data_IF_613820807632
#
_entry.id   IF_613820807632
#
_cell.length_a   1.000
_cell.length_b   1.000
_cell.length_c   1.000
_cell.angle_alpha   90.00
_cell.angle_beta   90.00
_cell.angle_gamma   90.00
#
_symmetry.space_group_name_H-M   'P 1'
#
loop_
_entity.id
_entity.type
_entity.pdbx_description
1 polymer ?
#
# COMPACT_ATOMS: atom_id res chain seq x y z
N UNK A 1 28.14 44.65 5.80
CA UNK A 1 27.16 43.45 7.12
C UNK A 1 26.24 42.68 6.23
N UNK A 2 26.79 41.34 5.57
CA UNK A 2 25.83 40.95 4.74
C UNK A 2 25.00 39.68 5.13
N UNK A 3 23.50 39.89 4.84
CA UNK A 3 22.64 39.10 5.65
C UNK A 3 23.01 37.42 4.97
N UNK A 4 23.19 36.07 5.44
CA UNK A 4 23.14 35.28 4.61
C UNK A 4 21.61 34.74 5.03
N UNK A 5 20.76 34.78 3.69
CA UNK A 5 19.65 34.64 3.65
C UNK A 5 20.65 32.90 3.48
N UNK A 6 19.96 32.15 4.80
CA UNK A 6 20.01 30.80 4.88
C UNK A 6 18.53 30.01 3.74
N UNK A 7 19.14 29.91 2.62
CA UNK A 7 18.48 29.17 1.66
C UNK A 7 17.67 28.00 2.68
N UNK A 8 16.38 28.50 3.57
CA UNK A 8 15.42 26.46 3.60
C UNK A 8 14.79 26.12 2.47
N UNK A 9 15.10 25.85 1.71
CA UNK A 9 14.27 25.48 0.41
C UNK A 9 13.90 24.02 1.12
N UNK A 10 12.29 23.29 1.06
CA UNK A 10 11.71 22.93 2.13
C UNK A 10 12.27 21.45 2.03
N UNK A 11 13.34 21.19 3.04
CA UNK A 11 13.55 19.86 3.11
C UNK A 11 12.29 18.97 3.54
N UNK A 12 12.17 17.88 2.55
CA UNK A 12 10.91 16.98 2.92
C UNK A 12 10.86 16.78 4.39
N UNK A 13 10.07 17.10 5.20
CA UNK A 13 9.67 16.74 6.92
C UNK A 13 10.52 15.15 6.85
N UNK A 14 11.44 14.97 7.80
CA UNK A 14 10.90 13.63 8.11
C UNK A 14 10.14 12.55 8.43
N UNK A 15 8.59 13.21 8.39
CA UNK A 15 7.60 12.41 8.60
C UNK A 15 6.92 12.52 7.04
N UNK A 16 7.04 12.65 5.91
CA UNK A 16 7.07 12.54 4.72
C UNK A 16 7.72 11.03 4.60
N UNK A 17 8.51 10.70 4.95
CA UNK A 17 9.78 9.79 4.79
C UNK A 17 9.01 8.42 5.75
N UNK A 18 8.66 8.94 6.70
CA UNK A 18 8.48 7.98 8.12
C UNK A 18 6.97 7.46 7.30
N UNK A 19 5.50 8.56 6.85
CA UNK A 19 4.39 7.82 6.32
C UNK A 19 4.43 7.20 4.94
N UNK A 20 5.71 7.56 4.00
CA UNK A 20 6.18 6.96 2.80
C UNK A 20 6.34 5.77 2.88
N UNK A 21 7.24 5.17 4.35
CA UNK A 21 7.74 3.74 4.15
C UNK A 21 6.21 2.87 4.96
N UNK A 22 5.61 3.71 6.16
CA UNK A 22 4.72 2.78 6.09
C UNK A 22 3.19 2.46 5.25
N UNK A 23 3.78 3.23 4.23
CA UNK A 23 2.53 3.37 3.68
C UNK A 23 2.49 2.17 2.35
N UNK A 24 4.27 2.53 1.89
CA UNK A 24 4.62 1.08 1.64
C UNK A 24 4.63 -0.23 1.62
N UNK A 25 4.83 -0.17 2.98
CA UNK A 25 4.76 -1.43 3.99
C UNK A 25 3.47 -2.51 3.94
N UNK A 26 2.35 -1.10 4.27
CA UNK A 26 0.97 -1.39 4.38
C UNK A 26 0.34 -1.84 2.89
N UNK A 27 0.41 -1.40 1.88
CA UNK A 27 0.25 -1.01 0.75
C UNK A 27 0.90 -2.84 -0.28
N UNK A 28 2.38 -2.85 -0.10
CA UNK A 28 3.27 -4.37 -0.38
C UNK A 28 2.43 -5.43 0.17
N UNK A 29 2.22 -4.82 1.50
CA UNK A 29 1.15 -6.23 2.42
C UNK A 29 -0.16 -6.48 1.37
N UNK A 30 -0.85 -5.50 1.45
CA UNK A 30 -2.12 -5.33 0.57
C UNK A 30 -2.45 -5.80 -0.79
N UNK A 31 -0.54 -5.78 -1.32
CA UNK A 31 -0.81 -6.20 -3.15
C UNK A 31 -0.44 -7.82 -2.85
N UNK A 32 0.12 -7.77 -1.98
CA UNK A 32 0.37 -10.02 -1.86
C UNK A 32 -0.54 -10.26 -1.11
N UNK A 33 -1.45 -10.06 -0.72
CA UNK A 33 -2.48 -10.57 0.01
C UNK A 33 -3.45 -10.96 -1.32
N UNK A 34 -4.09 -9.35 -1.65
CA UNK A 34 -4.84 -9.76 -2.75
C UNK A 34 -4.18 -10.74 -4.25
N UNK A 35 -3.10 -10.86 -4.41
CA UNK A 35 -2.23 -11.28 -5.55
C UNK A 35 -2.98 -12.87 -5.32
N UNK A 36 -2.02 -13.56 -3.58
CA UNK A 36 -2.33 -14.69 -2.77
C UNK A 36 -4.12 -14.93 -2.77
N UNK A 37 -5.16 -13.83 -2.41
CA UNK A 37 -6.44 -14.32 -2.47
C UNK A 37 -6.72 -14.71 -4.31
N UNK A 38 -6.99 -13.34 -5.02
CA UNK A 38 -7.24 -13.60 -6.19
C UNK A 38 -6.79 -15.00 -7.14
N UNK A 39 -5.62 -15.12 -6.60
CA UNK A 39 -5.26 -16.29 -7.78
C UNK A 39 -5.61 -17.58 -6.64
N UNK A 40 -6.12 -18.11 -5.57
CA UNK A 40 -6.70 -19.03 -4.53
C UNK A 40 -5.67 -19.93 -4.45
N UNK A 41 -4.33 -19.47 -3.65
CA UNK A 41 -3.43 -19.77 -2.84
C UNK A 41 -3.76 -20.77 -2.15
N UNK A 42 -3.47 -21.82 -2.27
CA UNK A 42 -3.87 -22.62 -1.29
C UNK A 42 -3.28 -23.16 0.03
N UNK A 43 -1.82 -22.36 -0.04
CA UNK A 43 -0.76 -22.41 1.19
C UNK A 43 -1.12 -21.32 1.92
N UNK A 44 -1.33 -20.62 0.94
CA UNK A 44 -1.81 -18.77 1.69
C UNK A 44 -3.00 -19.04 2.39
N UNK A 45 -3.99 -19.95 1.93
CA UNK A 45 -5.52 -19.70 2.39
C UNK A 45 -5.94 -20.64 3.39
N UNK A 46 -4.88 -21.67 3.49
CA UNK A 46 -4.78 -23.11 4.33
C UNK A 46 -5.47 -22.81 5.49
N UNK A 47 -5.15 -21.70 6.73
CA UNK A 47 -5.13 -21.22 7.62
C UNK A 47 -6.59 -20.92 7.73
N UNK A 48 -7.28 -20.46 6.90
CA UNK A 48 -8.93 -19.44 7.06
C UNK A 48 -10.10 -20.57 6.70
N UNK A 49 -10.64 -20.68 7.80
CA UNK A 49 -11.98 -20.95 7.61
C UNK A 49 -12.64 -21.26 6.26
N UNK A 50 -13.12 -22.39 5.60
CA UNK A 50 -13.92 -22.31 4.66
C UNK A 50 -14.92 -21.37 4.52
N UNK A 51 -15.71 -21.24 5.47
CA UNK A 51 -16.82 -19.98 5.69
C UNK A 51 -16.26 -19.07 5.37
N UNK A 52 -15.32 -18.27 5.68
CA UNK A 52 -14.58 -17.39 5.59
C UNK A 52 -14.36 -17.08 4.04
N UNK A 53 -13.81 -18.06 3.66
CA UNK A 53 -13.19 -17.86 1.94
C UNK A 53 -14.69 -18.35 1.23
N UNK A 54 -15.49 -18.73 1.30
CA UNK A 54 -16.93 -18.43 0.79
C UNK A 54 -17.41 -17.50 0.88
N UNK A 55 -17.65 -16.85 1.72
CA UNK A 55 -18.05 -15.13 1.89
C UNK A 55 -17.14 -14.39 1.47
N UNK A 56 -15.22 -14.44 1.62
CA UNK A 56 -14.70 -13.73 0.51
C UNK A 56 -14.93 -13.87 -1.15
N UNK A 57 -14.80 -15.02 -1.76
CA UNK A 57 -14.98 -15.21 -3.31
C UNK A 57 -16.48 -15.55 -3.63
N UNK A 58 -17.42 -14.88 -2.82
CA UNK A 58 -18.94 -14.64 -3.09
C UNK A 58 -19.31 -12.83 -3.38
N UNK A 59 -17.82 -12.54 -2.67
CA UNK A 59 -18.00 -10.69 -3.14
C UNK A 59 -18.07 -10.69 -4.03
N UNK A 60 -18.79 -9.27 -4.65
CA UNK A 60 -18.81 -8.44 -6.01
C UNK A 60 -18.06 -8.35 -6.69
N UNK A 61 -17.60 -8.44 -7.65
CA UNK A 61 -16.78 -8.35 -8.50
C UNK A 61 -16.00 -6.59 -7.92
N UNK A 62 -17.12 -5.61 -8.00
CA UNK A 62 -17.01 -4.46 -7.85
C UNK A 62 -16.00 -4.14 -6.65
N UNK A 63 -16.04 -4.74 -5.41
CA UNK A 63 -15.55 -4.82 -4.21
C UNK A 63 -13.91 -5.28 -4.70
N UNK A 64 -13.59 -6.05 -5.35
CA UNK A 64 -12.52 -6.73 -5.83
C UNK A 64 -11.51 -5.69 -6.88
N UNK A 65 -12.52 -5.27 -7.55
CA UNK A 65 -11.86 -3.79 -8.56
C UNK A 65 -11.53 -2.84 -7.47
N UNK A 66 -12.20 -2.25 -6.58
CA UNK A 66 -11.90 -0.87 -5.32
C UNK A 66 -10.83 -1.38 -4.36
N UNK A 67 -10.80 -2.74 -3.97
CA UNK A 67 -9.57 -3.71 -3.35
C UNK A 67 -8.50 -3.18 -3.93
N UNK A 68 -7.87 -4.12 -5.29
CA UNK A 68 -7.32 -3.79 -6.24
C UNK A 68 -6.49 -2.28 -6.32
N UNK A 69 -7.33 -1.67 -6.72
CA UNK A 69 -7.29 -0.37 -7.18
C UNK A 69 -6.43 0.76 -5.82
N UNK A 70 -6.77 0.52 -4.72
CA UNK A 70 -6.38 1.07 -3.27
C UNK A 70 -5.28 0.35 -3.16
N UNK A 71 -4.86 -1.06 -3.03
CA UNK A 71 -3.73 -1.50 -3.12
C UNK A 71 -2.62 -1.33 -3.73
N UNK A 72 -2.57 -1.25 -4.93
CA UNK A 72 -1.65 -0.97 -6.32
C UNK A 72 -1.58 0.00 -6.43
N UNK A 73 -3.04 1.18 -6.17
CA UNK A 73 -2.76 2.96 -5.89
C UNK A 73 -1.73 3.57 -5.13
N UNK A 74 -2.08 3.28 -3.98
CA UNK A 74 -1.29 3.50 -2.55
C UNK A 74 -0.02 2.77 -2.42
N UNK A 75 0.28 1.67 -3.29
CA UNK A 75 1.69 0.95 -3.76
C UNK A 75 2.54 2.29 -4.11
N UNK A 76 2.20 2.20 -5.40
CA UNK A 76 2.66 3.52 -6.42
C UNK A 76 3.05 4.33 -5.94
N UNK A 77 1.56 4.70 -5.30
CA UNK A 77 1.51 6.08 -4.31
C UNK A 77 2.66 6.69 -3.44
N UNK A 78 3.25 4.94 -2.48
CA UNK A 78 3.65 5.63 -1.43
C UNK A 78 5.36 5.66 -2.32
N UNK A 79 5.75 5.08 -3.37
CA UNK A 79 6.73 4.49 -4.21
C UNK A 79 7.31 6.11 -4.33
N UNK A 80 5.85 6.27 -5.41
CA UNK A 80 6.12 7.67 -5.79
C UNK A 80 6.92 8.94 -5.01
N UNK A 81 6.15 8.84 -3.69
CA UNK A 81 6.02 9.93 -2.61
C UNK A 81 7.57 9.59 -2.26
N UNK A 82 8.52 8.18 -1.58
CA UNK A 82 9.56 8.83 -1.48
C UNK A 82 10.90 8.41 -2.10
N UNK A 83 10.22 8.12 -3.91
CA UNK A 83 11.37 8.85 -4.33
C UNK A 83 10.99 10.18 -4.80
N UNK A 84 10.43 11.07 -4.73
CA UNK A 84 10.60 12.62 -4.73
C UNK A 84 10.67 13.24 -3.23
N UNK A 85 10.95 12.36 -2.02
CA UNK A 85 11.38 13.05 -0.56
C UNK A 85 12.41 12.94 -0.53
#
# INVERSE_FOLDING_TARGET
MSLATSDIGPKAGWHIWLVGILALLWNAFGCFDFTMTATRNEAYLAPYPQEMLDYWFAMPWWVWAVWVMGVFGGFFGAVALLLRS
#
